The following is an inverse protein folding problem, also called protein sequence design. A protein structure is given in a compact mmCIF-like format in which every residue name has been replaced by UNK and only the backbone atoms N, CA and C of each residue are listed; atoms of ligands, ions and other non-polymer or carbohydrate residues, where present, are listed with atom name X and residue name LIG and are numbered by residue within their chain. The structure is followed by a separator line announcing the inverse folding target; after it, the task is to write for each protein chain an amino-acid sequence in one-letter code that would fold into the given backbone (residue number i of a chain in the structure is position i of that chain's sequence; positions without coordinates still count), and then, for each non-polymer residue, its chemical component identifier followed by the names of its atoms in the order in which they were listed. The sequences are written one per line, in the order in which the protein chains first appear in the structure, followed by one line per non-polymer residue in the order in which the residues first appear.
data_IF_062838946779
#
_entry.id   IF_062838946779
#
_cell.length_a   1.000
_cell.length_b   1.000
_cell.length_c   1.000
_cell.angle_alpha   90.00
_cell.angle_beta   90.00
_cell.angle_gamma   90.00
#
_symmetry.space_group_name_H-M   'P 1'
#
loop_
_entity.id
_entity.type
_entity.pdbx_description
1 polymer ?
#
# COMPACT_ATOMS: atom_id res chain seq x y z
N UNK A 1 -21.25 -64.30 -12.56
CA UNK A 1 -19.98 -64.16 -11.41
C UNK A 1 -19.77 -62.48 -11.68
N UNK A 2 -20.07 -61.18 -11.42
CA UNK A 2 -19.90 -59.89 -10.91
C UNK A 2 -19.32 -59.72 -9.82
N UNK A 3 -17.93 -59.03 -9.84
CA UNK A 3 -17.51 -57.56 -9.52
C UNK A 3 -16.39 -57.12 -9.93
N UNK A 4 -16.02 -55.76 -9.46
CA UNK A 4 -16.92 -55.00 -8.98
C UNK A 4 -16.52 -53.84 -9.56
N UNK A 5 -17.27 -52.43 -9.15
CA UNK A 5 -16.89 -51.12 -9.58
C UNK A 5 -16.00 -50.47 -8.83
N UNK A 6 -14.78 -49.62 -9.33
CA UNK A 6 -13.89 -48.60 -8.75
C UNK A 6 -13.80 -47.11 -9.43
N UNK A 7 -14.90 -46.21 -8.92
CA UNK A 7 -14.72 -44.54 -8.95
C UNK A 7 -13.28 -43.85 -8.87
N UNK A 8 -12.79 -42.91 -9.45
CA UNK A 8 -11.42 -42.77 -8.81
C UNK A 8 -11.62 -41.03 -10.10
N UNK A 9 -11.70 -39.89 -9.68
CA UNK A 9 -12.32 -38.53 -10.34
C UNK A 9 -10.88 -38.07 -10.45
N UNK A 10 -10.35 -36.81 -10.95
CA UNK A 10 -9.63 -35.29 -10.58
C UNK A 10 -8.45 -35.69 -11.15
N UNK A 11 -8.15 -34.77 -12.31
CA UNK A 11 -7.61 -33.34 -11.91
C UNK A 11 -7.19 -32.77 -13.31
N UNK A 12 -7.88 -31.56 -13.62
CA UNK A 12 -8.02 -30.60 -14.40
C UNK A 12 -7.06 -29.53 -14.02
N UNK A 13 -6.03 -29.53 -13.88
CA UNK A 13 -4.68 -28.38 -14.21
C UNK A 13 -5.10 -27.62 -15.17
N UNK A 14 -5.79 -26.71 -14.71
CA UNK A 14 -6.03 -25.33 -15.49
C UNK A 14 -4.55 -24.53 -14.90
N UNK A 15 -3.89 -24.55 -15.95
CA UNK A 15 -2.23 -23.69 -15.89
C UNK A 15 -2.83 -22.43 -16.35
N UNK A 16 -3.28 -21.62 -15.31
CA UNK A 16 -3.38 -20.04 -15.25
C UNK A 16 -1.41 -19.20 -15.91
N UNK A 17 -1.59 -19.23 -16.87
CA UNK A 17 -0.65 -17.85 -17.43
C UNK A 17 -0.40 -16.87 -16.34
N UNK A 18 0.66 -16.78 -16.00
CA UNK A 18 1.02 -15.17 -15.22
C UNK A 18 2.84 -15.30 -15.67
N UNK A 19 2.76 -14.22 -16.32
CA UNK A 19 3.91 -13.97 -16.94
C UNK A 19 4.65 -13.27 -16.39
N UNK A 20 5.84 -13.81 -15.44
CA UNK A 20 7.06 -13.39 -14.83
C UNK A 20 7.81 -12.91 -15.61
N UNK A 21 8.93 -10.97 -14.44
CA UNK A 21 9.41 -10.52 -15.66
C UNK A 21 10.47 -10.78 -16.03
N UNK A 22 11.23 -11.06 -17.32
CA UNK A 22 12.32 -11.19 -17.52
C UNK A 22 13.61 -9.90 -17.26
N UNK A 23 14.69 -10.56 -15.74
CA UNK A 23 14.93 -9.56 -15.66
C UNK A 23 17.09 -9.44 -16.89
N UNK A 24 17.74 -8.69 -16.53
CA UNK A 24 19.19 -8.55 -17.05
C UNK A 24 19.82 -9.85 -17.18
N UNK A 25 20.02 -10.17 -15.73
CA UNK A 25 20.57 -11.35 -15.95
C UNK A 25 20.43 -12.82 -16.21
N UNK A 26 18.85 -12.74 -16.81
CA UNK A 26 18.06 -13.98 -17.97
C UNK A 26 18.62 -13.55 -19.21
N UNK A 27 19.63 -12.27 -19.86
CA UNK A 27 19.79 -12.51 -20.82
C UNK A 27 21.28 -12.51 -21.60
N UNK A 28 21.41 -13.20 -22.50
CA UNK A 28 22.88 -13.31 -23.18
C UNK A 28 23.02 -11.93 -23.60
N UNK A 29 24.40 -11.27 -24.26
CA UNK A 29 24.81 -9.98 -24.59
C UNK A 29 23.99 -9.48 -26.14
N UNK A 30 23.35 -10.62 -26.50
CA UNK A 30 22.55 -9.90 -27.55
C UNK A 30 21.54 -9.88 -27.65
N UNK A 31 21.33 -10.39 -25.99
CA UNK A 31 19.77 -10.07 -25.67
C UNK A 31 18.88 -11.24 -25.92
N UNK A 32 18.97 -12.56 -26.09
CA UNK A 32 18.57 -13.64 -26.30
C UNK A 32 18.45 -13.88 -24.64
N UNK A 33 17.26 -14.87 -24.18
CA UNK A 33 17.44 -15.95 -23.05
C UNK A 33 18.44 -16.81 -23.13
N UNK A 34 19.22 -17.06 -21.73
CA UNK A 34 20.36 -17.74 -21.71
C UNK A 34 20.18 -19.28 -21.52
N UNK A 35 20.51 -20.04 -22.33
CA UNK A 35 19.80 -21.58 -22.65
C UNK A 35 20.17 -22.49 -21.07
N UNK A 36 20.67 -21.86 -20.41
CA UNK A 36 20.85 -22.33 -18.97
C UNK A 36 20.15 -22.20 -17.78
N UNK A 37 19.07 -22.02 -17.97
CA UNK A 37 18.44 -21.22 -16.81
C UNK A 37 17.25 -22.17 -16.76
N UNK A 38 18.36 -23.38 -15.99
CA UNK A 38 17.23 -24.69 -15.33
C UNK A 38 15.93 -24.02 -14.54
N UNK A 39 14.74 -24.18 -14.67
CA UNK A 39 13.62 -23.94 -14.18
C UNK A 39 13.77 -23.25 -12.42
N UNK A 40 14.44 -24.46 -11.77
CA UNK A 40 14.28 -23.91 -10.70
C UNK A 40 15.26 -22.40 -9.96
N UNK A 41 16.12 -21.61 -11.32
CA UNK A 41 16.64 -21.07 -10.51
C UNK A 41 15.97 -20.04 -10.92
N UNK A 42 15.13 -19.85 -11.36
CA UNK A 42 13.96 -18.97 -11.30
C UNK A 42 13.08 -18.79 -10.42
N UNK A 43 12.81 -19.75 -9.84
CA UNK A 43 11.78 -19.60 -8.63
C UNK A 43 12.47 -19.29 -6.86
N UNK A 44 13.45 -19.25 -7.19
CA UNK A 44 14.50 -18.63 -5.85
C UNK A 44 14.33 -17.05 -5.62
N UNK A 45 13.96 -16.21 -6.49
CA UNK A 45 14.05 -15.03 -5.50
C UNK A 45 13.17 -14.63 -4.82
N UNK A 46 13.16 -15.64 -3.91
CA UNK A 46 13.05 -14.89 -2.64
C UNK A 46 13.46 -14.06 -2.16
N UNK A 47 12.86 -12.46 -2.00
CA UNK A 47 13.21 -11.31 -1.41
C UNK A 47 12.91 -11.72 -0.17
N UNK A 48 14.05 -11.81 0.52
CA UNK A 48 14.22 -11.76 2.01
C UNK A 48 14.34 -10.73 2.75
N UNK A 49 12.87 -9.85 2.57
CA UNK A 49 12.71 -8.81 3.25
C UNK A 49 12.96 -9.06 5.00
N UNK A 50 13.75 -8.57 5.86
CA UNK A 50 13.66 -8.59 7.61
C UNK A 50 12.17 -7.58 7.20
N UNK A 51 11.47 -8.01 8.64
CA UNK A 51 10.29 -7.04 8.79
C UNK A 51 10.59 -5.98 9.62
N UNK A 52 10.67 -4.79 8.76
CA UNK A 52 11.32 -3.59 9.14
C UNK A 52 9.87 -2.84 10.42
N UNK A 53 10.34 -2.81 11.89
CA UNK A 53 9.45 -2.26 12.38
C UNK A 53 9.20 -0.76 12.29
N UNK A 54 8.45 -0.46 11.67
CA UNK A 54 8.05 0.93 11.36
C UNK A 54 7.54 1.71 12.32
N UNK A 55 7.87 3.22 12.88
CA UNK A 55 7.41 3.69 13.50
C UNK A 55 6.66 5.11 13.11
N UNK A 56 5.43 5.71 12.55
CA UNK A 56 4.63 6.33 12.34
C UNK A 56 4.54 7.07 13.07
N UNK A 57 4.67 8.65 13.32
CA UNK A 57 3.96 9.65 13.69
C UNK A 57 3.14 10.77 12.57
N UNK A 58 2.30 11.14 12.97
CA UNK A 58 1.22 11.72 12.10
C UNK A 58 0.10 12.53 12.72
N UNK A 59 0.42 13.61 12.09
CA UNK A 59 -0.36 14.86 12.32
C UNK A 59 -1.49 15.43 11.21
N UNK A 60 -3.01 15.70 11.75
CA UNK A 60 -3.45 16.28 10.54
C UNK A 60 -3.52 17.74 10.75
N UNK A 61 -3.58 18.41 9.37
CA UNK A 61 -3.09 20.18 9.77
C UNK A 61 -4.37 20.70 8.52
N UNK A 62 -4.63 22.16 9.27
CA UNK A 62 -5.08 22.87 7.53
C UNK A 62 -4.01 23.14 6.86
N UNK A 63 -2.98 23.08 7.25
CA UNK A 63 -1.30 23.79 6.81
C UNK A 63 -0.71 22.60 5.79
N UNK A 64 -0.29 23.12 4.64
CA UNK A 64 -0.07 22.23 3.65
C UNK A 64 1.59 22.45 3.87
N UNK A 65 2.41 23.39 4.47
CA UNK A 65 3.82 22.94 5.11
C UNK A 65 3.91 24.23 6.16
N UNK A 66 5.06 23.68 6.59
CA UNK A 66 5.10 24.99 7.78
C UNK A 66 4.68 24.57 8.86
N UNK A 67 4.25 25.50 9.97
CA UNK A 67 4.23 25.62 11.61
C UNK A 67 2.69 24.62 11.45
N UNK A 68 3.04 23.42 11.61
CA UNK A 68 1.63 22.71 11.77
C UNK A 68 1.01 22.48 12.87
N UNK A 69 -0.24 22.85 12.93
CA UNK A 69 -1.18 22.94 14.47
C UNK A 69 -2.22 21.37 14.10
N UNK A 70 -1.57 20.59 14.94
CA UNK A 70 -2.57 19.24 15.49
C UNK A 70 -4.00 19.47 15.74
N UNK A 71 -5.12 18.92 14.63
CA UNK A 71 -6.24 19.26 15.19
C UNK A 71 -6.88 18.10 14.79
N UNK A 72 -8.34 17.64 14.93
CA UNK A 72 -9.05 16.75 14.87
C UNK A 72 -10.37 17.25 14.19
N UNK A 73 -10.86 18.35 14.31
CA UNK A 73 -11.69 19.01 13.40
C UNK A 73 -11.63 20.33 12.93
N UNK A 74 -12.13 19.86 11.24
CA UNK A 74 -11.93 20.90 10.34
C UNK A 74 -13.55 21.92 9.95
N UNK A 75 -13.22 22.90 9.65
CA UNK A 75 -14.51 23.65 9.45
C UNK A 75 -14.36 23.76 8.09
N UNK A 76 -15.80 23.31 7.05
CA UNK A 76 -15.59 23.44 5.42
C UNK A 76 -15.80 25.31 5.10
N UNK A 77 -16.33 25.99 6.69
CA UNK A 77 -16.47 27.37 6.44
C UNK A 77 -14.98 28.25 6.71
N UNK A 78 -13.91 27.80 6.85
CA UNK A 78 -12.79 28.12 7.03
C UNK A 78 -12.12 28.54 5.68
N UNK A 79 -11.20 29.43 5.85
CA UNK A 79 -10.16 29.15 4.39
C UNK A 79 -9.33 28.33 4.27
N UNK A 80 -9.75 26.54 5.14
CA UNK A 80 -9.34 25.58 4.53
C UNK A 80 -9.46 24.86 3.26
N UNK A 81 -8.63 24.74 2.40
CA UNK A 81 -8.87 23.98 1.29
C UNK A 81 -9.20 22.22 1.07
N UNK A 82 -8.11 22.34 1.82
CA UNK A 82 -7.82 20.22 2.36
C UNK A 82 -7.50 20.29 4.16
N UNK A 83 -7.71 18.48 4.14
CA UNK A 83 -7.51 18.53 5.33
C UNK A 83 -6.04 17.73 4.80
N UNK A 84 -4.70 18.20 5.69
CA UNK A 84 -3.67 17.47 5.35
C UNK A 84 -3.23 16.76 6.34
N UNK A 85 -2.88 15.22 5.62
CA UNK A 85 -1.81 14.61 6.48
C UNK A 85 -0.48 14.56 6.18
N UNK A 86 -0.15 14.86 7.56
CA UNK A 86 1.76 14.79 7.79
C UNK A 86 2.11 13.85 8.23
N UNK A 87 3.58 13.18 7.66
CA UNK A 87 3.93 11.57 8.63
C UNK A 87 5.61 12.28 8.92
N UNK A 88 6.01 11.86 9.69
CA UNK A 88 7.27 11.59 9.89
C UNK A 88 7.30 9.84 10.00
N UNK A 89 8.27 9.43 9.79
CA UNK A 89 8.53 7.84 9.20
C UNK A 89 9.79 7.56 9.69
N UNK A 90 10.28 6.86 10.92
CA UNK A 90 11.42 6.29 11.75
C UNK A 90 11.36 5.08 11.48
N UNK A 91 12.92 4.48 11.26
CA UNK A 91 13.00 2.94 10.85
C UNK A 91 12.84 2.74 9.42
N UNK A 92 12.61 3.94 9.16
CA UNK A 92 12.55 2.94 7.19
C UNK A 92 13.56 3.55 6.73
N UNK A 93 13.93 1.80 5.92
CA UNK A 93 15.31 2.10 5.17
C UNK A 93 15.12 2.82 3.67
N UNK A 94 14.30 2.91 3.01
CA UNK A 94 14.18 2.94 1.91
C UNK A 94 12.27 3.76 1.59
N UNK A 95 11.93 4.23 0.22
CA UNK A 95 10.78 4.78 -0.07
C UNK A 95 10.20 3.23 0.48
N UNK A 96 8.39 3.84 0.82
CA UNK A 96 7.99 2.05 0.51
C UNK A 96 6.46 2.57 0.16
N UNK A 97 5.92 1.93 -1.05
CA UNK A 97 4.80 1.91 -1.60
C UNK A 97 3.46 1.91 -0.52
N UNK A 98 2.99 2.90 -0.09
CA UNK A 98 1.54 2.51 0.86
C UNK A 98 0.31 3.16 -0.19
N UNK A 99 -1.43 2.78 0.86
CA UNK A 99 -2.43 3.24 -0.02
C UNK A 99 -2.92 3.92 1.41
N UNK A 100 -3.32 5.26 0.98
CA UNK A 100 -4.02 6.41 1.90
C UNK A 100 -5.40 6.08 1.77
N UNK A 101 -6.29 5.71 2.72
CA UNK A 101 -7.37 5.52 2.39
C UNK A 101 -8.31 6.57 3.42
N UNK A 102 -9.03 7.19 2.97
CA UNK A 102 -10.50 8.39 3.50
C UNK A 102 -11.38 7.44 4.01
N UNK A 103 -11.93 7.24 4.73
CA UNK A 103 -13.49 6.77 4.87
C UNK A 103 -14.16 7.34 5.44
N UNK A 104 -15.79 8.11 5.64
CA UNK A 104 -17.05 8.57 6.18
C UNK A 104 -18.20 7.44 5.87
N UNK A 105 -18.51 6.49 6.43
CA UNK A 105 -19.39 5.54 6.50
C UNK A 105 -18.87 4.61 5.33
N UNK A 106 -20.16 4.36 4.31
CA UNK A 106 -19.68 3.64 3.30
C UNK A 106 -18.98 4.50 2.03
N UNK A 107 -18.88 5.84 2.16
CA UNK A 107 -17.79 7.00 1.03
C UNK A 107 -16.51 6.34 1.47
N UNK A 108 -15.46 5.74 0.50
CA UNK A 108 -14.12 5.92 0.55
C UNK A 108 -13.40 6.76 -0.64
N UNK A 109 -12.32 7.34 -0.20
CA UNK A 109 -11.63 7.46 -1.43
C UNK A 109 -9.60 7.15 -0.44
N UNK A 110 -9.59 6.36 -1.95
CA UNK A 110 -8.32 5.76 -1.98
C UNK A 110 -7.39 6.18 -2.85
N UNK A 111 -5.83 6.79 -2.24
CA UNK A 111 -5.09 7.04 -3.38
C UNK A 111 -3.61 6.11 -3.15
N UNK A 112 -2.85 5.17 -4.22
CA UNK A 112 -1.55 4.89 -3.83
C UNK A 112 -0.52 5.97 -3.85
N UNK A 113 0.71 5.79 -2.97
CA UNK A 113 1.75 6.54 -2.88
C UNK A 113 3.06 6.18 -2.48
N UNK A 114 3.81 7.02 -1.72
CA UNK A 114 5.31 6.24 -1.49
C UNK A 114 5.74 7.61 -0.19
N UNK A 115 5.34 6.37 1.06
CA UNK A 115 6.28 6.91 2.32
C UNK A 115 8.19 7.06 2.07
N UNK A 116 8.35 7.92 2.47
CA UNK A 116 9.77 8.31 2.56
C UNK A 116 10.59 8.33 4.07
N UNK A 117 11.60 8.02 4.14
CA UNK A 117 12.13 7.75 5.78
C UNK A 117 12.20 9.82 5.98
N UNK A 118 12.06 9.85 7.15
CA UNK A 118 11.92 10.99 7.91
C UNK A 118 12.37 11.57 9.22
N UNK A 119 13.21 12.45 9.58
CA UNK A 119 13.27 13.20 10.33
C UNK A 119 12.54 14.11 11.09
N UNK A 120 11.84 14.57 9.86
CA UNK A 120 10.71 15.45 10.54
C UNK A 120 8.96 15.21 10.09
N UNK A 121 7.97 16.10 10.37
CA UNK A 121 6.74 15.82 9.70
C UNK A 121 6.63 16.15 8.25
N UNK A 122 6.63 15.81 6.94
CA UNK A 122 6.42 15.79 5.82
C UNK A 122 4.82 15.51 5.47
N UNK A 123 4.30 16.48 4.44
CA UNK A 123 3.34 16.41 3.78
C UNK A 123 2.82 14.90 3.08
N UNK A 124 2.15 13.93 3.18
CA UNK A 124 1.76 12.51 2.79
C UNK A 124 0.95 12.54 1.88
N UNK A 125 -0.57 12.99 2.57
CA UNK A 125 -1.52 12.91 1.82
C UNK A 125 -2.61 14.19 1.95
N UNK A 126 -3.76 14.00 1.56
CA UNK A 126 -4.63 15.49 0.92
C UNK A 126 -5.81 14.90 1.19
N UNK A 127 -7.03 15.19 1.82
CA UNK A 127 -8.33 15.01 1.18
C UNK A 127 -8.77 16.41 1.26
N UNK A 128 -9.37 16.83 -0.45
CA UNK A 128 -9.94 18.42 -0.81
C UNK A 128 -11.16 18.44 -0.13
N UNK A 129 -11.44 19.63 0.85
CA UNK A 129 -12.17 19.79 1.50
C UNK A 129 -13.88 20.27 0.71
N UNK A 130 -13.47 20.68 -0.73
CA UNK A 130 -14.47 21.49 -1.36
C UNK A 130 -15.51 20.14 -1.18
N UNK A 131 -15.34 18.62 -1.70
CA UNK A 131 -16.16 17.59 -2.20
C UNK A 131 -16.21 16.51 -0.79
N UNK A 132 -15.35 17.24 0.30
CA UNK A 132 -15.60 16.29 1.26
C UNK A 132 -17.03 16.60 2.36
N UNK A 133 -17.97 15.80 2.43
CA UNK A 133 -18.63 15.72 2.92
C UNK A 133 -19.08 15.85 4.43
N UNK A 134 -19.63 16.77 5.47
CA UNK A 134 -19.43 16.75 6.59
C UNK A 134 -19.62 15.26 7.60
N UNK A 135 -19.29 15.23 9.00
CA UNK A 135 -19.17 14.10 9.57
C UNK A 135 -17.88 13.75 10.08
N UNK A 136 -18.03 12.29 10.38
CA UNK A 136 -16.59 11.82 11.08
C UNK A 136 -16.16 10.88 9.79
N UNK A 137 -14.61 11.23 9.79
CA UNK A 137 -13.78 10.95 9.28
C UNK A 137 -13.04 10.35 9.59
N UNK A 138 -11.86 9.06 8.97
CA UNK A 138 -10.96 7.97 9.41
C UNK A 138 -9.95 8.55 7.79
N UNK A 139 -9.10 8.49 8.45
CA UNK A 139 -7.71 8.20 7.85
C UNK A 139 -7.07 7.21 8.07
N UNK A 140 -6.55 6.57 6.63
CA UNK A 140 -5.86 5.02 7.47
C UNK A 140 -4.31 4.87 6.23
N UNK A 141 -3.48 4.15 6.84
CA UNK A 141 -2.55 4.09 5.59
C UNK A 141 -1.98 2.71 6.29
N UNK A 142 -2.13 2.32 4.80
CA UNK A 142 -1.90 0.57 4.64
C UNK A 142 -0.28 0.15 3.79
N UNK A 143 0.56 -0.27 4.25
CA UNK A 143 1.80 -0.90 3.33
C UNK A 143 1.00 -1.46 1.75
N UNK A 144 1.37 -1.08 0.92
CA UNK A 144 1.33 -2.47 -0.55
C UNK A 144 2.20 -3.01 -0.28
N UNK A 145 1.40 -4.94 -0.11
CA UNK A 145 2.14 -6.00 0.14
C UNK A 145 1.35 -6.89 -1.55
N UNK A 146 2.69 -7.88 -1.89
CA UNK A 146 1.98 -8.59 -3.02
C UNK A 146 1.82 -9.79 -2.79
N UNK A 147 1.22 -9.94 -1.75
CA UNK A 147 0.83 -11.12 -1.02
C UNK A 147 0.37 -11.08 0.55
N UNK A 148 -1.54 -11.26 0.86
CA UNK A 148 -2.14 -11.46 2.26
C UNK A 148 -2.39 -10.14 2.38
N UNK A 149 -2.98 -9.76 3.71
CA UNK A 149 -3.66 -8.64 4.02
C UNK A 149 -2.93 -7.38 4.47
N UNK A 150 -3.31 -6.44 3.78
CA UNK A 150 -2.10 -5.07 3.28
C UNK A 150 -2.36 -4.73 4.98
N UNK A 151 -0.91 -4.42 5.17
CA UNK A 151 -0.75 -3.94 7.05
C UNK A 151 -0.67 -2.94 7.24
N UNK A 152 -2.15 -2.44 7.99
CA UNK A 152 -2.65 -0.97 8.84
C UNK A 152 -1.51 -0.54 9.62
N UNK A 153 -0.72 0.94 8.79
CA UNK A 153 0.47 1.23 9.38
C UNK A 153 0.04 2.48 10.68
N UNK A 154 -1.08 2.96 9.85
CA UNK A 154 -1.52 4.34 10.82
C UNK A 154 -2.63 4.45 10.67
N UNK A 155 -3.42 5.07 11.43
CA UNK A 155 -5.03 5.27 11.44
C UNK A 155 -5.09 6.93 12.74
N UNK A 156 -5.77 7.23 11.92
CA UNK A 156 -6.13 8.80 12.98
C UNK A 156 -8.21 8.52 12.36
N UNK A 157 -8.66 9.49 13.62
CA UNK A 157 -10.23 9.90 12.96
C UNK A 157 -10.00 11.35 13.56
N UNK A 158 -11.08 11.80 12.86
CA UNK A 158 -11.28 13.68 12.57
C UNK A 158 -12.75 14.01 12.25
N UNK A 159 -13.08 15.40 11.91
CA UNK A 159 -14.34 15.42 12.61
C UNK A 159 -13.99 16.60 11.49
N UNK A 160 -15.22 16.82 10.31
CA UNK A 160 -15.91 17.66 9.28
C UNK A 160 -17.21 18.51 9.52
N UNK A 161 -17.01 19.93 10.03
CA UNK A 161 -18.13 20.27 10.02
C UNK A 161 -18.79 21.62 9.15
#
# INVERSE_FOLDING_TARGET
MRPALFLAPAFLLLAACVDAPITAAHLAPDGQLRDSLSQDALIDARVEGTAERLEITGVLAVQDAGALEDTALFDRKSDATAVHLHLRVDNLSRARAVRFVWRRGEETRERIDFIVPSDTLMPAAALPLADAAPGEWVVEVYAVESTGDAPLLYRRQFEIT
#
